data_IF_870153495553
#
_entry.id   IF_870153495553
#
_cell.length_a   1.000
_cell.length_b   1.000
_cell.length_c   1.000
_cell.angle_alpha   90.00
_cell.angle_beta   90.00
_cell.angle_gamma   90.00
#
_symmetry.space_group_name_H-M   'P 1'
#
loop_
_entity.id
_entity.type
_entity.pdbx_description
1 polymer ?
#
# COMPACT_ATOMS: atom_id res chain seq x y z
N UNK A 1 1.87 -21.88 -13.72
CA UNK A 1 1.78 -21.53 -14.95
C UNK A 1 1.30 -20.25 -15.54
N UNK A 2 2.07 -19.49 -16.25
CA UNK A 2 1.66 -18.05 -16.83
C UNK A 2 0.36 -18.17 -17.29
N UNK A 3 -0.61 -17.36 -17.10
CA UNK A 3 -1.19 -16.90 -18.89
C UNK A 3 -1.20 -15.78 -19.25
N UNK A 4 -1.86 -15.58 -20.04
CA UNK A 4 -1.88 -14.23 -21.15
C UNK A 4 -3.47 -13.80 -21.22
N UNK A 5 -3.05 -12.38 -21.56
CA UNK A 5 -4.42 -11.43 -21.99
C UNK A 5 -4.08 -10.87 -23.57
N UNK A 6 -4.41 -10.54 -24.01
CA UNK A 6 -4.78 -9.62 -25.12
C UNK A 6 -5.41 -8.46 -25.30
N UNK A 7 -4.90 -7.33 -25.99
CA UNK A 7 -5.48 -5.91 -25.86
C UNK A 7 -6.94 -6.01 -26.01
N UNK A 8 -7.25 -7.30 -27.08
CA UNK A 8 -8.83 -6.99 -26.83
C UNK A 8 -9.72 -7.84 -26.54
N UNK A 9 -9.36 -8.50 -25.04
CA UNK A 9 -9.55 -8.66 -23.91
C UNK A 9 -10.69 -7.81 -22.90
N UNK A 10 -11.72 -8.03 -22.52
CA UNK A 10 -12.36 -7.35 -21.67
C UNK A 10 -11.72 -7.02 -20.31
N UNK A 11 -10.73 -8.09 -19.86
CA UNK A 11 -9.84 -8.04 -18.65
C UNK A 11 -8.92 -7.27 -18.53
N UNK A 12 -8.21 -6.85 -20.14
CA UNK A 12 -7.52 -5.73 -20.73
C UNK A 12 -6.74 -4.44 -19.50
N UNK A 13 -6.34 -4.57 -18.88
CA UNK A 13 -6.19 -3.08 -17.91
C UNK A 13 -6.45 -1.59 -18.40
N UNK A 14 -7.79 -1.39 -18.37
CA UNK A 14 -7.94 0.12 -19.21
C UNK A 14 -6.92 1.09 -19.51
N UNK A 15 -6.24 1.36 -17.85
CA UNK A 15 -5.01 2.69 -17.56
C UNK A 15 -3.97 1.97 -19.35
N UNK A 16 -3.04 1.20 -18.97
CA UNK A 16 -2.10 0.28 -19.80
C UNK A 16 -2.91 0.52 -21.66
N UNK A 17 -4.58 0.35 -21.85
CA UNK A 17 -5.26 0.01 -22.87
C UNK A 17 -4.73 1.54 -23.62
N UNK A 18 -5.21 2.04 -22.99
CA UNK A 18 -4.73 4.25 -22.96
C UNK A 18 -3.74 4.76 -23.16
N UNK A 19 -2.30 3.87 -23.47
CA UNK A 19 -1.03 4.23 -23.92
C UNK A 19 -1.28 4.27 -25.45
N UNK A 20 -0.13 5.14 -25.77
CA UNK A 20 -0.04 5.43 -27.05
C UNK A 20 0.53 4.47 -28.11
N UNK A 21 1.08 3.40 -27.12
CA UNK A 21 1.92 1.63 -27.84
C UNK A 21 1.44 0.70 -27.13
N UNK A 22 0.10 0.47 -26.96
CA UNK A 22 -0.26 -0.62 -25.66
C UNK A 22 0.73 -2.02 -25.74
N UNK A 23 1.16 -2.24 -25.33
CA UNK A 23 1.31 -4.52 -25.39
C UNK A 23 0.02 -4.80 -26.13
N UNK A 24 0.20 -5.37 -26.94
CA UNK A 24 -0.37 -6.33 -27.66
C UNK A 24 -0.81 -7.74 -26.81
N UNK A 25 0.10 -7.90 -26.08
CA UNK A 25 0.08 -9.00 -25.12
C UNK A 25 0.63 -8.44 -23.63
N UNK A 26 -0.41 -8.99 -22.50
CA UNK A 26 -0.01 -9.31 -21.29
C UNK A 26 0.22 -10.62 -20.81
N UNK A 27 1.39 -11.39 -20.13
CA UNK A 27 1.44 -12.51 -19.73
C UNK A 27 1.15 -12.33 -17.94
N UNK A 28 0.44 -12.56 -16.74
CA UNK A 28 -0.07 -12.46 -15.42
C UNK A 28 -0.05 -13.90 -14.95
N UNK A 29 -0.11 -13.78 -13.44
CA UNK A 29 0.03 -15.11 -13.11
C UNK A 29 -0.92 -13.89 -11.32
N UNK A 30 -2.14 -14.83 -10.63
CA UNK A 30 -2.84 -13.95 -9.84
C UNK A 30 -4.42 -13.76 -10.55
N UNK A 31 -5.33 -12.86 -9.76
CA UNK A 31 -6.52 -12.53 -9.93
C UNK A 31 -6.30 -11.08 -10.65
N UNK A 32 -6.99 -10.95 -12.33
CA UNK A 32 -7.35 -10.15 -12.98
C UNK A 32 -7.96 -9.14 -12.33
N UNK A 33 -9.00 -9.45 -11.79
CA UNK A 33 -10.42 -8.96 -11.16
C UNK A 33 -9.23 -7.48 -10.18
N UNK A 34 -8.42 -7.87 -9.78
CA UNK A 34 -7.54 -7.04 -8.80
C UNK A 34 -7.18 -5.23 -10.04
N UNK A 35 -7.22 -5.93 -11.72
CA UNK A 35 -6.76 -4.43 -12.45
C UNK A 35 -8.12 -4.14 -13.19
N UNK A 36 -9.11 -4.37 -12.91
CA UNK A 36 -10.47 -4.08 -13.25
C UNK A 36 -11.58 -3.43 -12.56
N UNK A 37 -11.82 -1.94 -12.60
CA UNK A 37 -13.25 -1.68 -12.05
C UNK A 37 -13.00 -1.14 -10.51
N UNK A 38 -11.54 -1.67 -10.34
CA UNK A 38 -11.14 -0.71 -9.08
C UNK A 38 -10.16 0.20 -8.81
N UNK A 39 -10.22 1.46 -8.03
CA UNK A 39 -9.29 2.66 -7.66
C UNK A 39 -7.94 2.29 -7.87
N UNK A 40 -6.73 2.18 -8.49
CA UNK A 40 -5.31 2.03 -8.74
C UNK A 40 -4.50 3.13 -8.28
N UNK A 41 -3.16 2.81 -6.96
CA UNK A 41 -2.60 3.67 -6.83
C UNK A 41 -0.81 3.31 -7.36
N UNK A 42 -0.29 3.77 -7.85
CA UNK A 42 1.20 3.02 -8.38
C UNK A 42 2.77 4.28 -7.03
N UNK A 43 2.53 3.06 -6.42
CA UNK A 43 3.76 3.68 -5.56
C UNK A 43 5.04 3.22 -6.14
N UNK A 44 5.75 4.02 -6.01
CA UNK A 44 7.39 4.06 -6.59
C UNK A 44 8.56 4.79 -5.98
N UNK A 45 9.64 4.12 -5.47
CA UNK A 45 10.55 5.49 -4.78
C UNK A 45 11.77 5.07 -4.99
N UNK A 46 12.80 5.25 -4.34
CA UNK A 46 14.46 4.75 -4.34
C UNK A 46 14.23 3.04 -4.28
N UNK A 47 15.64 2.26 -4.66
CA UNK A 47 16.08 1.04 -4.20
C UNK A 47 16.85 0.98 -2.91
N UNK A 48 17.47 2.11 -2.68
CA UNK A 48 17.97 2.68 -1.31
C UNK A 48 17.61 3.53 -0.24
N UNK A 49 16.39 2.06 0.16
CA UNK A 49 15.27 3.11 0.76
C UNK A 49 15.61 3.72 2.32
N UNK A 50 15.26 5.21 2.84
CA UNK A 50 15.51 5.85 3.98
C UNK A 50 14.55 5.36 4.79
N UNK A 51 14.68 5.06 6.12
CA UNK A 51 14.24 4.76 7.43
C UNK A 51 12.65 5.60 7.25
N UNK A 52 12.77 7.24 6.95
CA UNK A 52 11.88 8.09 6.63
C UNK A 52 10.90 7.55 5.68
N UNK A 53 11.37 6.75 4.62
CA UNK A 53 10.47 6.48 3.41
C UNK A 53 9.72 5.30 4.00
N UNK A 54 10.52 4.44 4.88
CA UNK A 54 9.63 2.96 5.22
C UNK A 54 8.79 3.96 6.41
N UNK A 55 8.94 4.93 7.11
CA UNK A 55 7.91 5.40 8.11
C UNK A 55 6.36 5.58 7.32
N UNK A 56 6.88 6.76 5.91
CA UNK A 56 5.79 6.65 5.12
C UNK A 56 4.96 5.86 4.76
N UNK A 57 5.68 4.96 4.09
CA UNK A 57 4.59 3.74 3.70
C UNK A 57 4.38 3.31 4.34
N UNK A 58 4.25 2.68 6.33
CA UNK A 58 3.40 2.28 6.91
C UNK A 58 2.71 3.25 7.40
N UNK A 59 2.52 4.23 7.34
CA UNK A 59 1.32 5.01 7.69
C UNK A 59 0.79 5.34 6.44
N UNK A 60 0.86 5.23 4.98
CA UNK A 60 0.19 5.27 4.17
C UNK A 60 -0.48 3.88 4.04
N UNK A 61 -0.08 2.88 3.14
CA UNK A 61 -0.38 2.25 2.74
C UNK A 61 -1.90 1.43 3.59
N UNK A 62 -1.91 1.17 4.91
CA UNK A 62 -2.89 0.88 5.69
C UNK A 62 -4.28 1.70 5.26
N UNK A 63 -4.06 2.98 4.97
CA UNK A 63 -5.18 3.96 4.75
C UNK A 63 -5.35 3.31 3.58
N UNK A 64 -4.80 3.20 2.70
CA UNK A 64 -5.32 3.12 0.97
C UNK A 64 -5.77 2.00 1.29
N UNK A 65 -5.37 0.73 1.92
CA UNK A 65 -5.65 -1.04 1.43
C UNK A 65 -7.33 -0.53 2.29
N UNK A 66 -7.63 -0.01 3.49
CA UNK A 66 -8.72 0.39 4.33
C UNK A 66 -9.57 1.18 3.45
N UNK A 67 -9.05 2.01 2.36
CA UNK A 67 -9.79 2.76 1.63
C UNK A 67 -10.87 1.78 -0.02
N UNK A 68 -10.23 0.23 0.10
CA UNK A 68 -10.25 -0.66 -0.70
C UNK A 68 -9.22 -0.19 -1.94
N UNK A 69 -8.62 0.85 -1.89
CA UNK A 69 -7.24 0.96 -3.33
C UNK A 69 -6.08 0.00 -3.39
N UNK A 70 -6.31 -0.29 -4.69
CA UNK A 70 -5.48 -1.31 -5.36
C UNK A 70 -3.60 -0.65 -5.27
N UNK A 71 -2.81 -1.37 -4.91
CA UNK A 71 -1.47 -0.78 -4.93
C UNK A 71 -0.69 -1.32 -5.97
N UNK A 72 -0.24 -0.96 -7.22
CA UNK A 72 0.26 -0.98 -8.03
C UNK A 72 2.32 -0.74 -7.43
N UNK A 73 3.14 -1.54 -7.93
CA UNK A 73 4.22 -1.46 -7.94
C UNK A 73 5.35 -2.25 -9.10
N UNK A 74 6.96 -1.50 -8.73
CA UNK A 74 7.56 -2.37 -10.02
C UNK A 74 8.71 -3.60 -9.33
N UNK A 75 8.19 -4.13 -8.49
CA UNK A 75 8.48 -5.51 -7.95
C UNK A 75 10.02 -5.54 -7.77
N UNK A 76 10.85 -4.43 -7.22
CA UNK A 76 12.25 -3.95 -7.04
C UNK A 76 12.85 -3.60 -5.74
N UNK A 77 13.81 -4.19 -5.54
CA UNK A 77 14.36 -3.52 -3.94
C UNK A 77 13.84 -1.95 -3.43
N UNK A 78 14.12 -2.27 -2.25
CA UNK A 78 13.35 -0.81 -1.66
C UNK A 78 11.99 -0.16 -1.31
N UNK A 79 11.61 0.50 -2.06
CA UNK A 79 10.24 1.58 -1.97
C UNK A 79 8.87 0.84 -2.56
N UNK A 80 9.54 -0.03 -3.69
CA UNK A 80 8.43 -1.17 -4.56
C UNK A 80 8.63 -2.30 -3.79
N UNK A 81 9.58 -3.11 -2.86
CA UNK A 81 9.28 -3.90 -2.26
C UNK A 81 8.22 -4.01 -0.91
N UNK A 82 8.64 -3.17 -0.07
CA UNK A 82 8.54 -2.67 1.04
C UNK A 82 6.54 -2.31 0.60
N UNK A 83 6.27 -2.16 -0.23
CA UNK A 83 4.83 -1.07 -0.42
C UNK A 83 3.91 -2.33 -0.87
N UNK A 84 4.28 -3.40 -1.79
CA UNK A 84 3.61 -4.61 -1.64
C UNK A 84 3.50 -5.62 0.13
N UNK A 85 4.91 -5.76 0.44
CA UNK A 85 4.91 -6.28 1.87
C UNK A 85 3.60 -6.03 2.74
N UNK A 86 3.87 -4.17 3.07
CA UNK A 86 2.73 -3.90 3.42
C UNK A 86 1.09 -3.82 2.82
N UNK A 87 0.72 -3.55 1.54
CA UNK A 87 -0.43 -4.35 1.27
C UNK A 87 -0.65 -5.54 1.69
N UNK A 88 0.17 -6.27 1.11
CA UNK A 88 -0.23 -8.05 2.02
C UNK A 88 -0.51 -8.19 2.96
N UNK A 89 0.73 -7.50 4.02
CA UNK A 89 0.08 -8.05 5.66
C UNK A 89 -0.80 -7.05 6.26
N UNK A 90 -1.00 -6.01 5.33
CA UNK A 90 -2.66 -5.01 5.76
C UNK A 90 -3.92 -5.91 5.15
N UNK A 91 -3.87 -6.91 4.75
CA UNK A 91 -4.87 -7.70 3.73
C UNK A 91 -5.48 -7.05 2.57
N UNK A 92 -4.52 -6.33 1.77
CA UNK A 92 -5.18 -5.80 1.18
C UNK A 92 -4.83 -6.39 -0.66
N UNK A 93 -4.87 -5.55 -1.55
CA UNK A 93 -4.80 -6.56 -3.20
C UNK A 93 -3.61 -5.75 -3.85
N UNK A 94 -2.54 -6.31 -3.88
CA UNK A 94 -2.00 -5.28 -4.63
C UNK A 94 -1.31 -5.90 -6.20
N UNK A 95 -0.36 -5.24 -7.26
CA UNK A 95 -0.48 -5.12 -8.68
C UNK A 95 1.17 -5.15 -8.64
N UNK A 96 1.90 -6.25 -8.88
CA UNK A 96 3.45 -6.25 -8.88
C UNK A 96 3.65 -6.40 -10.59
N UNK A 97 4.58 -5.10 -11.20
CA UNK A 97 4.80 -5.26 -12.65
C UNK A 97 6.16 -5.44 -12.95
N UNK A 98 6.49 -6.62 -13.63
CA UNK A 98 7.78 -7.34 -13.24
C UNK A 98 8.50 -7.02 -14.99
N UNK A 99 9.56 -6.45 -14.90
CA UNK A 99 10.75 -6.51 -15.76
C UNK A 99 11.39 -7.69 -16.92
N UNK A 100 10.77 -8.62 -16.71
CA UNK A 100 11.26 -10.17 -17.04
C UNK A 100 9.87 -10.81 -17.31
N UNK A 101 10.10 -12.45 -18.04
CA UNK A 101 9.23 -13.15 -17.92
C UNK A 101 8.79 -13.40 -16.44
N UNK A 102 7.54 -14.03 -16.36
CA UNK A 102 6.69 -14.48 -15.08
C UNK A 102 7.40 -15.81 -14.63
N UNK A 103 8.21 -16.40 -15.43
CA UNK A 103 8.69 -18.03 -14.59
C UNK A 103 9.86 -17.46 -14.15
N UNK A 104 10.83 -16.59 -14.28
CA UNK A 104 11.99 -15.54 -13.58
C UNK A 104 11.53 -15.31 -12.44
N UNK A 105 12.12 -16.02 -11.19
CA UNK A 105 11.99 -15.44 -9.98
C UNK A 105 13.13 -14.36 -9.83
N UNK A 106 12.52 -12.86 -10.07
CA UNK A 106 13.39 -11.42 -9.94
C UNK A 106 13.01 -10.51 -9.54
N UNK A 107 13.58 -9.66 -8.53
CA UNK A 107 14.52 -10.10 -7.83
C UNK A 107 14.42 -11.75 -6.67
N UNK A 108 15.25 -12.64 -7.18
CA UNK A 108 15.42 -13.80 -6.25
C UNK A 108 14.90 -14.05 -5.02
N UNK A 109 15.57 -12.72 -4.02
CA UNK A 109 15.41 -12.58 -2.63
C UNK A 109 13.91 -12.50 -2.34
N UNK A 110 12.77 -12.34 -3.37
CA UNK A 110 11.24 -12.18 -2.72
C UNK A 110 10.54 -12.88 -3.39
N UNK A 111 10.88 -14.38 -3.64
CA UNK A 111 10.24 -15.20 -3.99
C UNK A 111 8.93 -15.31 -3.17
N UNK A 112 9.11 -15.38 -2.18
CA UNK A 112 8.08 -15.48 -0.89
C UNK A 112 7.14 -14.10 -1.50
N UNK A 113 7.05 -13.29 -1.49
CA UNK A 113 5.94 -11.80 -1.83
C UNK A 113 5.32 -11.85 -2.77
N UNK A 114 6.16 -12.47 -3.94
CA UNK A 114 5.41 -13.35 -5.17
C UNK A 114 4.37 -14.41 -4.55
N UNK A 115 4.43 -15.25 -4.50
CA UNK A 115 3.11 -16.08 -3.47
C UNK A 115 2.31 -15.62 -3.06
N UNK A 116 2.67 -14.77 -1.94
CA UNK A 116 2.06 -13.59 -0.97
C UNK A 116 0.81 -13.21 -1.58
N UNK A 117 1.37 -12.10 -3.01
CA UNK A 117 1.12 -11.57 -3.45
C UNK A 117 -0.38 -12.39 -4.30
N UNK A 118 -0.13 -13.66 -4.87
CA UNK A 118 -0.71 -14.16 -5.41
C UNK A 118 -2.16 -15.22 -4.50
N UNK A 119 -1.68 -15.79 -3.36
CA UNK A 119 -2.55 -16.26 -2.28
C UNK A 119 -3.47 -14.82 -1.76
N UNK A 120 -3.22 -13.64 -1.74
CA UNK A 120 -3.67 -12.23 -1.34
C UNK A 120 -4.53 -12.12 -2.47
N UNK A 121 -4.91 -12.58 -3.56
CA UNK A 121 -5.60 -12.48 -4.73
C UNK A 121 -5.15 -11.08 -5.21
N UNK A 122 -4.12 -11.11 -5.28
CA UNK A 122 -3.04 -10.26 -6.01
C UNK A 122 -2.69 -10.46 -7.99
N UNK A 123 -1.90 -9.53 -8.42
CA UNK A 123 -1.70 -9.67 -9.32
C UNK A 123 -0.05 -9.73 -9.75
N UNK A 124 0.30 -10.47 -10.48
CA UNK A 124 1.63 -10.46 -10.99
C UNK A 124 1.48 -10.22 -12.69
N UNK A 125 1.77 -8.86 -13.13
CA UNK A 125 2.30 -8.86 -14.30
C UNK A 125 3.18 -8.60 -15.15
N UNK A 126 3.61 -9.01 -16.65
CA UNK A 126 4.64 -8.44 -17.34
C UNK A 126 4.07 -8.47 -18.69
N UNK A 127 5.02 -7.90 -19.43
CA UNK A 127 4.54 -8.09 -20.93
C UNK A 127 5.80 -8.87 -21.92
N UNK A 128 6.98 -9.29 -21.03
CA UNK A 128 8.02 -10.05 -21.13
C UNK A 128 7.72 -11.58 -21.35
N UNK A 129 7.76 -12.22 -22.87
CA UNK A 129 7.51 -13.49 -22.96
C UNK A 129 8.22 -14.57 -21.92
N UNK A 130 7.76 -15.78 -21.60
CA UNK A 130 8.72 -16.85 -20.94
C UNK A 130 9.96 -17.08 -20.87
N UNK A 131 10.70 -16.78 -20.13
CA UNK A 131 12.45 -17.23 -20.36
C UNK A 131 12.98 -15.53 -20.61
N UNK A 132 12.07 -14.56 -21.07
CA UNK A 132 13.09 -13.21 -20.72
C UNK A 132 13.80 -12.50 -19.65
N UNK A 133 14.62 -12.52 -19.35
CA UNK A 133 15.69 -12.29 -18.30
C UNK A 133 15.42 -10.66 -18.35
N UNK A 134 15.27 -10.10 -16.85
CA UNK A 134 15.41 -8.35 -17.22
C UNK A 134 17.22 -8.10 -18.13
N UNK A 135 16.60 -7.08 -19.13
CA UNK A 135 17.69 -6.30 -19.45
C UNK A 135 17.08 -5.08 -19.15
N UNK A 136 18.55 -3.82 -19.43
CA UNK A 136 18.23 -2.04 -19.17
C UNK A 136 16.79 -1.84 -19.58
N UNK A 137 16.62 -2.00 -21.07
CA UNK A 137 15.40 -1.27 -21.78
C UNK A 137 14.06 -2.25 -20.96
N UNK A 138 14.22 -3.50 -20.81
CA UNK A 138 12.62 -3.80 -19.93
C UNK A 138 12.13 -3.05 -18.96
N UNK A 139 13.35 -2.35 -18.02
CA UNK A 139 13.08 -1.81 -16.73
C UNK A 139 12.29 -0.24 -17.82
N UNK A 140 13.02 0.41 -18.33
CA UNK A 140 11.60 1.47 -19.03
C UNK A 140 10.56 1.13 -19.40
N UNK A 141 10.41 -0.27 -20.38
CA UNK A 141 8.99 -0.02 -21.28
C UNK A 141 8.34 -1.22 -19.59
N UNK A 142 8.54 -1.35 -18.63
CA UNK A 142 7.72 -1.96 -17.26
C UNK A 142 7.39 -0.84 -16.31
N UNK A 143 8.27 0.28 -16.68
CA UNK A 143 7.81 1.49 -16.00
C UNK A 143 6.53 2.13 -16.35
N UNK A 144 6.53 2.00 -18.07
CA UNK A 144 5.56 2.58 -18.79
C UNK A 144 3.82 1.83 -18.50
N UNK A 145 4.09 0.98 -18.03
CA UNK A 145 2.87 0.11 -17.46
C UNK A 145 2.78 0.44 -15.79
N UNK A 146 3.58 0.69 -15.54
CA UNK A 146 2.89 0.94 -13.48
C UNK A 146 2.80 2.33 -13.84
N UNK A 147 3.02 3.05 -14.72
CA UNK A 147 2.80 4.96 -14.62
C UNK A 147 1.09 4.69 -15.61
N UNK A 148 1.01 4.01 -16.78
CA UNK A 148 -0.22 3.79 -17.08
C UNK A 148 -1.32 3.31 -16.40
N UNK A 149 -0.96 1.92 -15.88
CA UNK A 149 -2.01 1.14 -14.97
C UNK A 149 -2.98 1.86 -13.96
N UNK A 150 -2.16 3.27 -13.24
CA UNK A 150 -2.97 3.64 -11.69
C UNK A 150 -3.22 4.93 -12.14
N UNK A 151 -4.62 5.67 -11.47
CA UNK A 151 -4.97 6.91 -11.65
C UNK A 151 -4.23 7.71 -11.17
N UNK A 152 -3.05 7.51 -10.60
CA UNK A 152 -2.15 8.52 -10.11
C UNK A 152 -1.19 8.03 -9.94
N UNK A 153 0.29 8.34 -9.77
CA UNK A 153 1.49 8.16 -9.05
C UNK A 153 1.82 8.61 -8.25
N UNK A 154 1.92 8.23 -6.84
CA UNK A 154 3.10 8.82 -5.82
C UNK A 154 4.18 8.36 -5.19
N UNK A 155 4.96 8.99 -5.09
CA UNK A 155 6.69 9.41 -5.22
C UNK A 155 7.35 9.37 -3.59
N UNK A 156 7.72 8.36 -3.28
CA UNK A 156 7.77 8.16 -1.62
C UNK A 156 9.43 9.05 -1.34
N UNK A 157 10.51 8.68 -2.58
CA UNK A 157 11.35 9.09 -2.41
C UNK A 157 12.43 9.22 -3.80
N UNK A 158 12.84 10.17 -4.61
CA UNK A 158 14.06 9.86 -5.55
C UNK A 158 14.96 10.42 -5.62
N UNK A 159 15.97 10.44 -6.35
CA UNK A 159 17.33 10.64 -6.74
C UNK A 159 16.48 11.25 -8.08
N UNK A 160 17.62 12.40 -8.60
CA UNK A 160 17.64 13.01 -10.11
C UNK A 160 18.25 11.91 -11.01
N UNK A 161 17.85 11.28 -12.20
CA UNK A 161 18.04 10.33 -12.86
C UNK A 161 17.76 9.01 -12.74
N UNK A 162 17.08 8.47 -11.49
CA UNK A 162 16.77 7.31 -10.61
C UNK A 162 15.74 6.99 -12.00
N UNK A 163 15.71 5.55 -11.89
CA UNK A 163 14.15 4.52 -12.51
C UNK A 163 13.02 5.10 -11.56
N UNK A 164 12.91 5.82 -10.28
CA UNK A 164 11.99 6.26 -10.01
C UNK A 164 11.75 7.62 -11.16
N UNK A 165 12.28 8.35 -11.30
CA UNK A 165 12.13 9.74 -12.15
C UNK A 165 11.70 9.22 -13.34
N UNK A 166 11.96 7.84 -14.18
CA UNK A 166 11.36 7.74 -15.32
C UNK A 166 9.59 7.28 -15.25
N UNK A 167 9.02 6.29 -14.19
CA UNK A 167 7.86 6.50 -13.83
C UNK A 167 7.30 7.69 -13.75
N UNK A 168 7.59 8.62 -12.91
CA UNK A 168 7.26 10.14 -12.90
C UNK A 168 7.00 10.83 -14.01
N UNK A 169 8.41 10.83 -14.78
CA UNK A 169 8.07 11.92 -15.57
C UNK A 169 7.03 11.16 -16.84
N UNK A 170 7.29 9.97 -17.32
CA UNK A 170 5.92 9.30 -17.57
C UNK A 170 4.57 9.39 -17.40
N UNK A 171 4.23 9.46 -15.97
CA UNK A 171 3.05 9.72 -15.92
C UNK A 171 3.09 11.06 -15.80
N UNK A 172 3.63 12.61 -15.82
CA UNK A 172 3.47 13.59 -15.96
C UNK A 172 3.29 13.76 -17.96
N UNK A 173 3.68 13.26 -18.50
CA UNK A 173 3.81 12.97 -19.93
C UNK A 173 2.38 12.85 -20.74
N UNK A 174 1.93 11.72 -19.71
CA UNK A 174 0.72 11.36 -20.08
C UNK A 174 -0.29 12.03 -19.63
N UNK A 175 0.03 13.24 -18.48
CA UNK A 175 -1.34 14.32 -17.74
C UNK A 175 -2.13 13.39 -16.88
N UNK A 176 -1.17 12.53 -16.24
CA UNK A 176 -1.43 11.61 -14.97
C UNK A 176 -0.80 12.86 -13.38
N UNK A 177 -1.92 12.92 -12.59
CA UNK A 177 -1.21 13.16 -11.50
C UNK A 177 -0.05 12.69 -10.63
N UNK A 178 0.78 13.15 -10.38
CA UNK A 178 2.40 12.90 -9.62
C UNK A 178 2.03 13.59 -8.35
N UNK A 179 2.03 12.64 -7.29
CA UNK A 179 2.07 13.29 -5.81
C UNK A 179 3.62 12.40 -5.42
N UNK A 180 4.13 13.98 -4.59
CA UNK A 180 5.18 13.62 -3.99
C UNK A 180 5.19 13.73 -2.21
N UNK A 181 6.41 12.83 -1.75
CA UNK A 181 6.38 12.80 0.15
C UNK A 181 7.46 13.83 0.19
N UNK A 182 7.14 15.35 0.46
CA UNK A 182 8.26 16.42 0.88
C UNK A 182 9.07 15.44 1.87
N UNK A 183 10.73 16.17 1.85
CA UNK A 183 11.73 15.44 1.97
C UNK A 183 12.93 16.80 2.66
N UNK A 184 13.21 16.02 3.26
CA UNK A 184 14.41 17.18 3.87
C UNK A 184 15.52 17.21 2.37
N UNK A 185 15.87 18.34 2.49
CA UNK A 185 17.02 18.90 1.43
C UNK A 185 18.01 18.00 1.58
N UNK A 186 18.43 17.61 2.83
CA UNK A 186 19.84 17.11 2.79
C UNK A 186 19.44 15.28 2.64
N UNK A 187 18.37 15.25 2.69
CA UNK A 187 18.06 13.74 2.03
C UNK A 187 18.63 13.57 1.15
N UNK A 188 19.74 11.92 1.06
CA UNK A 188 20.26 11.56 -0.25
C UNK A 188 19.20 11.36 -1.40
N UNK A 189 17.97 11.01 -1.11
CA UNK A 189 16.80 10.50 -2.44
C UNK A 189 15.94 12.02 -2.39
N UNK A 190 16.49 13.55 -2.20
CA UNK A 190 15.30 14.23 -2.33
C UNK A 190 16.01 15.50 -3.78
N UNK A 191 16.16 15.28 -4.43
CA UNK A 191 17.01 15.93 -5.24
C UNK A 191 15.92 15.44 -6.41
N UNK A 192 15.35 14.50 -6.82
CA UNK A 192 14.46 14.31 -7.96
C UNK A 192 13.05 14.14 -7.20
N UNK A 193 12.92 14.75 -5.87
CA UNK A 193 11.41 15.28 -5.20
C UNK A 193 10.80 16.29 -5.75
N UNK A 194 12.50 17.08 -5.73
CA UNK A 194 12.06 19.10 -5.50
C UNK A 194 12.22 19.02 -7.38
N UNK A 195 12.83 18.01 -7.99
CA UNK A 195 12.71 18.24 -9.83
C UNK A 195 11.24 18.17 -10.29
N UNK A 196 10.82 17.14 -9.24
CA UNK A 196 9.18 17.00 -9.74
C UNK A 196 8.28 18.12 -9.19
N UNK A 197 8.19 18.68 -7.98
CA UNK A 197 7.63 19.57 -7.96
C UNK A 197 7.83 20.91 -8.40
N UNK A 198 9.10 21.25 -9.26
CA UNK A 198 9.03 22.48 -10.20
C UNK A 198 8.45 21.44 -11.59
N UNK A 199 8.60 20.76 -11.97
CA UNK A 199 7.51 19.83 -12.97
C UNK A 199 6.00 19.69 -12.77
N UNK A 200 5.84 20.49 -11.78
CA UNK A 200 3.88 20.64 -11.61
C UNK A 200 3.05 19.30 -10.77
N UNK A 201 4.28 19.01 -9.92
CA UNK A 201 4.01 17.10 -8.83
C UNK A 201 3.11 17.98 -8.20
N UNK A 202 2.53 17.41 -7.29
CA UNK A 202 1.95 17.74 -5.96
C UNK A 202 2.21 17.16 -4.95
N UNK A 203 3.04 18.19 -3.70
CA UNK A 203 3.01 17.73 -2.59
C UNK A 203 2.13 17.19 -1.63
N UNK A 204 2.29 16.02 -1.19
CA UNK A 204 1.21 15.37 -0.07
C UNK A 204 2.17 14.77 1.25
N UNK A 205 1.69 15.32 2.66
CA UNK A 205 1.81 14.70 3.72
C UNK A 205 0.94 13.78 4.62
N UNK A 206 0.01 13.83 4.28
CA UNK A 206 -1.71 13.03 4.53
C UNK A 206 -2.00 12.08 3.84
N UNK A 207 -2.41 10.46 3.47
CA UNK A 207 -2.92 9.92 2.78
C UNK A 207 -4.32 9.97 2.68
N UNK A 208 -4.82 10.76 3.44
CA UNK A 208 -6.08 11.03 2.94
C UNK A 208 -6.19 12.14 1.72
N UNK A 209 -5.27 12.93 1.60
CA UNK A 209 -5.11 13.98 0.52
C UNK A 209 -4.98 13.34 -0.75
N UNK A 210 -4.41 11.88 -0.63
CA UNK A 210 -5.10 11.15 -1.96
C UNK A 210 -6.40 10.69 -2.24
N UNK A 211 -6.91 10.24 -1.03
CA UNK A 211 -8.38 9.66 -1.19
C UNK A 211 -9.09 10.71 -1.30
N UNK A 212 -9.24 11.82 -0.99
CA UNK A 212 -10.05 13.15 -1.60
C UNK A 212 -9.73 12.97 -3.20
N UNK A 213 -8.30 12.84 -4.02
CA UNK A 213 -8.58 12.86 -5.28
C UNK A 213 -9.14 11.82 -5.84
N UNK A 214 -9.25 10.42 -5.30
CA UNK A 214 -9.64 9.21 -5.65
C UNK A 214 -11.58 9.26 -5.30
N UNK A 215 -11.88 10.60 -4.71
CA UNK A 215 -13.43 10.50 -4.00
C UNK A 215 -13.65 9.23 -3.53
N UNK A 216 -12.83 8.76 -2.36
CA UNK A 216 -13.27 7.43 -1.88
C UNK A 216 -13.46 8.01 -0.03
N UNK A 217 -14.65 7.66 -0.01
CA UNK A 217 -14.69 7.95 1.46
C UNK A 217 -14.09 7.45 2.29
N UNK A 218 -12.90 7.69 3.35
CA UNK A 218 -12.47 7.36 4.25
C UNK A 218 -13.51 7.54 5.67
N UNK A 219 -14.33 6.29 5.54
CA UNK A 219 -14.62 6.06 7.30
C UNK A 219 -13.45 5.69 7.70
N UNK A 220 -12.99 6.97 8.67
CA UNK A 220 -11.65 7.06 10.04
C UNK A 220 -12.79 6.21 11.15
N UNK A 221 -12.72 4.89 10.92
CA UNK A 221 -12.86 3.70 12.35
C UNK A 221 -11.71 4.32 13.07
N UNK A 222 -11.72 5.52 13.89
CA UNK A 222 -11.65 5.61 15.07
C UNK A 222 -11.15 4.71 16.19
N UNK A 223 -11.46 3.35 15.64
CA UNK A 223 -10.99 2.30 16.32
C UNK A 223 -9.87 1.55 15.18
N UNK A 224 -8.59 2.22 15.13
CA UNK A 224 -7.53 1.50 15.51
C UNK A 224 -7.87 0.17 16.38
N UNK A 225 -7.73 -0.89 16.10
CA UNK A 225 -7.15 -2.29 17.24
C UNK A 225 -5.14 -1.83 17.45
N UNK A 226 -5.73 -0.98 18.85
CA UNK A 226 -4.29 -0.87 19.11
C UNK A 226 -4.06 -2.37 19.56
N UNK A 227 -2.60 -2.10 19.51
CA UNK A 227 -2.36 -3.40 20.15
C UNK A 227 -3.00 -3.80 21.43
N UNK A 228 -3.67 -4.17 21.99
CA UNK A 228 -4.38 -4.68 23.07
C UNK A 228 -4.56 -6.46 23.14
N UNK A 229 -3.26 -6.70 23.99
CA UNK A 229 -3.38 -8.17 24.48
C UNK A 229 -2.97 -8.16 25.64
N UNK A 230 -3.26 -9.47 26.11
CA UNK A 230 -3.53 -10.25 27.41
C UNK A 230 -4.93 -9.86 28.00
N UNK A 231 -4.45 -9.07 29.61
CA UNK A 231 -5.54 -8.12 30.58
C UNK A 231 -6.34 -7.46 29.64
N UNK A 232 -5.33 -6.50 28.92
CA UNK A 232 -6.09 -5.33 28.29
C UNK A 232 -7.08 -6.23 26.61
N UNK A 233 -6.87 -6.96 26.46
CA UNK A 233 -7.56 -7.45 25.20
C UNK A 233 -9.08 -7.83 26.01
N UNK A 234 -8.95 -8.61 26.82
CA UNK A 234 -10.33 -9.62 27.83
C UNK A 234 -11.13 -8.71 28.61
N UNK A 235 -10.12 -7.36 28.97
CA UNK A 235 -11.30 -6.60 29.72
C UNK A 235 -12.42 -5.78 28.83
N UNK A 236 -11.66 -5.41 27.42
CA UNK A 236 -11.89 -4.79 25.98
C UNK A 236 -13.30 -5.58 25.97
N UNK A 237 -13.02 -6.86 25.69
CA UNK A 237 -13.82 -7.52 24.84
C UNK A 237 -15.21 -7.88 25.70
N UNK A 238 -14.50 -7.92 27.34
CA UNK A 238 -15.99 -7.59 28.01
C UNK A 238 -16.67 -6.95 28.46
N UNK A 239 -16.02 -5.75 28.30
CA UNK A 239 -16.78 -4.66 27.62
C UNK A 239 -17.50 -4.27 26.81
N UNK A 240 -17.68 -5.10 25.84
CA UNK A 240 -18.16 -5.32 24.24
C UNK A 240 -19.67 -6.07 24.78
N UNK A 241 -19.82 -6.60 25.55
CA UNK A 241 -20.96 -7.80 25.86
C UNK A 241 -21.68 -6.96 27.33
N UNK A 242 -21.07 -6.24 27.96
CA UNK A 242 -21.68 -5.40 28.98
C UNK A 242 -21.24 -4.54 29.79
N UNK A 243 -22.02 -2.87 29.75
CA UNK A 243 -21.29 -2.37 30.75
C UNK A 243 -20.69 -2.27 32.24
N UNK A 244 -19.93 -2.39 32.70
CA UNK A 244 -19.37 -3.15 34.14
C UNK A 244 -18.35 -1.93 34.75
N UNK A 245 -18.75 -2.20 36.24
CA UNK A 245 -17.60 -1.30 37.22
C UNK A 245 -16.54 -2.38 37.27
N UNK A 246 -15.10 -2.35 37.35
CA UNK A 246 -13.71 -2.54 38.10
C UNK A 246 -14.34 -3.30 39.16
N UNK A 247 -15.05 -3.87 39.62
CA UNK A 247 -15.22 -5.23 40.56
C UNK A 247 -15.92 -5.97 40.05
N UNK A 248 -16.80 -6.04 39.04
CA UNK A 248 -17.80 -6.95 38.31
C UNK A 248 -16.40 -7.19 37.12
N UNK A 249 -15.68 -6.59 36.66
CA UNK A 249 -14.39 -7.08 35.79
C UNK A 249 -13.53 -7.87 36.44
N UNK A 250 -13.12 -7.31 37.40
CA UNK A 250 -12.45 -8.46 38.36
C UNK A 250 -12.98 -9.69 38.66
N UNK A 251 -14.28 -9.57 38.90
CA UNK A 251 -14.68 -11.38 39.24
C UNK A 251 -15.27 -11.67 38.03
N UNK A 252 -15.08 -10.97 36.77
CA UNK A 252 -15.90 -11.84 35.50
C UNK A 252 -14.39 -12.52 34.88
N UNK A 253 -13.67 -11.54 35.01
CA UNK A 253 -12.20 -12.18 34.34
C UNK A 253 -11.12 -12.88 35.12
N UNK A 254 -10.95 -13.01 36.41
CA UNK A 254 -10.63 -13.33 37.69
C UNK A 254 -9.08 -12.62 37.43
N UNK A 255 -9.48 -11.42 37.39
CA UNK A 255 -8.27 -10.62 37.58
C UNK A 255 -7.69 -9.82 38.66
N UNK A 256 -7.23 -9.51 39.44
CA UNK A 256 -6.48 -8.35 40.47
C UNK A 256 -7.21 -7.43 40.36
N UNK A 257 -7.87 -6.94 41.05
CA UNK A 257 -8.75 -5.14 41.28
C UNK A 257 -7.84 -4.26 40.54
N UNK A 258 -6.63 -4.42 41.24
CA UNK A 258 -5.26 -3.26 40.78
C UNK A 258 -5.16 -3.31 39.81
N UNK A 259 -4.68 -4.81 38.98
CA UNK A 259 -4.59 -5.14 37.54
C UNK A 259 -5.60 -4.45 36.83
N UNK A 260 -7.35 -4.73 36.80
CA UNK A 260 -7.92 -4.29 36.19
C UNK A 260 -8.41 -2.26 36.31
N UNK A 261 -7.66 -2.08 37.48
CA UNK A 261 -8.14 -0.74 37.42
C UNK A 261 -6.64 0.11 36.54
N UNK A 262 -5.26 -0.49 36.76
CA UNK A 262 -4.00 -0.12 35.50
C UNK A 262 -4.73 -0.43 34.08
N UNK A 263 -5.01 -1.76 33.56
CA UNK A 263 -5.90 -1.76 32.59
C UNK A 263 -6.80 -0.84 32.38
N UNK A 264 -7.65 -0.41 32.68
CA UNK A 264 -9.03 0.17 32.47
C UNK A 264 -8.20 1.99 32.44
N UNK A 265 -7.47 2.43 33.29
CA UNK A 265 -6.81 3.25 33.13
C UNK A 265 -5.85 3.84 31.61
N UNK A 266 -5.04 2.87 31.21
CA UNK A 266 -4.38 2.54 30.14
C UNK A 266 -5.50 2.72 28.76
N UNK A 267 -6.59 1.89 28.69
CA UNK A 267 -8.00 2.11 28.09
C UNK A 267 -8.45 3.15 27.81
N UNK A 268 -8.60 3.96 29.04
CA UNK A 268 -9.16 5.42 29.04
C UNK A 268 -8.72 6.51 28.15
N UNK A 269 -6.83 6.45 28.83
CA UNK A 269 -6.20 7.76 28.22
C UNK A 269 -6.13 7.07 26.43
N UNK A 270 -6.00 6.00 26.16
CA UNK A 270 -6.37 5.47 24.62
C UNK A 270 -7.80 5.88 23.95
N UNK A 271 -8.32 6.04 24.53
CA UNK A 271 -9.99 6.62 24.29
C UNK A 271 -10.62 5.38 24.01
N UNK A 272 -10.14 3.89 24.44
CA UNK A 272 -10.79 2.98 23.52
C UNK A 272 -12.16 2.79 24.65
N UNK A 273 -12.10 2.69 25.52
CA UNK A 273 -13.27 2.77 26.70
C UNK A 273 -13.80 4.36 27.35
N UNK A 274 -15.44 4.26 27.81
CA UNK A 274 -15.64 5.30 28.72
C UNK A 274 -16.25 5.25 29.57
N UNK A 275 -15.94 6.05 30.30
CA UNK A 275 -17.08 6.58 32.21
C UNK A 275 -17.96 6.49 31.63
N UNK A 276 -19.29 5.93 32.30
CA UNK A 276 -20.61 6.63 32.01
C UNK A 276 -21.60 5.95 33.45
N UNK A 277 -22.30 6.66 34.03
CA UNK A 277 -22.88 6.78 35.78
C UNK A 277 -22.25 5.53 36.24
N UNK A 278 -20.93 5.54 36.88
CA UNK A 278 -19.86 4.44 37.43
C UNK A 278 -19.67 2.80 36.77
N UNK A 279 -19.93 3.19 35.25
CA UNK A 279 -19.75 1.45 34.63
C UNK A 279 -18.75 1.94 33.49
N UNK A 280 -17.82 1.32 32.95
CA UNK A 280 -17.07 1.31 31.95
C UNK A 280 -17.76 0.70 30.51
N UNK A 281 -17.72 1.26 29.66
CA UNK A 281 -17.89 1.29 28.00
C UNK A 281 -17.04 1.11 27.34
N UNK A 282 -16.92 0.31 26.49
CA UNK A 282 -16.03 -0.04 25.21
C UNK A 282 -17.09 0.61 24.09
N UNK A 283 -16.14 1.11 23.22
CA UNK A 283 -16.60 2.07 22.30
C UNK A 283 -16.38 1.37 20.89
#
# INVERSE_FOLDING_TARGET
MCSFITLGSPFYPQGIRLQKNPPFKLYYIGDLNTAIGNKIISIVGSRKMTKYANMVLERFIPVFVRSGLVVVSGFMHGVDIKAHELVVSSGGRTIAILPCGLDINYPSDFAYLRDAIVKGGGLLLSRFSEGERPQRWMYIKRNELVASISECVLVIEADAGSGTMTTANIALKIKKPVFVIPSSINSPNSSGVVELLQKGAHAVNDPLDILKFFKVAYENTKNVPVEIEGDQLDVFLYLQTKPSNAYALSKGLRLELSSVYIVLHELLARGLVYLDKGKYHAK
#
